data_IF_615858103211
#
_entry.id   IF_615858103211
#
_cell.length_a   1.000
_cell.length_b   1.000
_cell.length_c   1.000
_cell.angle_alpha   90.00
_cell.angle_beta   90.00
_cell.angle_gamma   90.00
#
_symmetry.space_group_name_H-M   'P 1'
#
loop_
_entity.id
_entity.type
_entity.pdbx_description
1 polymer ?
#
# COMPACT_ATOMS: atom_id res chain seq x y z
N UNK A 1 15.62 -32.75 -34.07
CA UNK A 1 15.42 -31.43 -33.17
C UNK A 1 13.88 -31.44 -32.82
N UNK A 2 13.24 -31.70 -31.50
CA UNK A 2 11.96 -31.20 -31.41
C UNK A 2 11.70 -30.62 -29.98
N UNK A 3 12.54 -30.74 -29.39
CA UNK A 3 12.71 -29.66 -27.92
C UNK A 3 12.63 -28.02 -27.94
N UNK A 4 12.75 -27.65 -28.97
CA UNK A 4 12.80 -26.10 -29.13
C UNK A 4 11.62 -25.44 -29.98
N UNK A 5 10.45 -26.86 -30.19
CA UNK A 5 9.43 -26.38 -30.52
C UNK A 5 7.96 -26.72 -29.46
N UNK A 6 8.81 -27.45 -28.16
CA UNK A 6 8.05 -27.52 -27.17
C UNK A 6 8.36 -26.80 -25.94
N UNK A 7 9.38 -25.93 -25.83
CA UNK A 7 9.86 -24.93 -25.26
C UNK A 7 9.59 -23.20 -25.64
N UNK A 8 8.96 -23.28 -27.31
CA UNK A 8 7.96 -22.42 -27.48
C UNK A 8 6.51 -22.25 -27.52
N UNK A 9 5.99 -23.83 -27.02
CA UNK A 9 4.59 -23.78 -26.78
C UNK A 9 4.63 -23.48 -25.43
N UNK A 10 5.60 -23.61 -24.54
CA UNK A 10 5.79 -23.35 -23.10
C UNK A 10 5.74 -21.87 -22.97
N UNK A 11 6.06 -20.95 -24.01
CA UNK A 11 5.98 -19.46 -24.27
C UNK A 11 5.17 -18.95 -24.71
N UNK A 12 4.19 -19.44 -25.26
CA UNK A 12 3.26 -19.14 -25.81
C UNK A 12 1.38 -19.17 -24.79
N UNK A 13 1.71 -19.70 -23.60
CA UNK A 13 1.32 -19.21 -22.56
C UNK A 13 1.65 -18.46 -21.36
N UNK A 14 2.51 -17.00 -21.55
CA UNK A 14 2.21 -16.46 -20.28
C UNK A 14 1.03 -15.75 -20.59
N UNK A 15 0.43 -16.31 -19.23
CA UNK A 15 -1.35 -16.01 -19.14
C UNK A 15 -1.98 -14.46 -20.04
N UNK A 16 -2.87 -14.68 -20.58
CA UNK A 16 -3.22 -13.54 -21.10
C UNK A 16 -3.17 -12.21 -20.03
N UNK A 17 -3.03 -12.36 -18.46
CA UNK A 17 -3.34 -11.34 -17.13
C UNK A 17 -2.04 -11.13 -17.42
N UNK A 18 -0.83 -12.06 -17.01
CA UNK A 18 1.03 -11.96 -17.44
C UNK A 18 1.00 -10.47 -18.54
N UNK A 19 0.44 -10.92 -19.95
CA UNK A 19 0.65 -10.23 -21.02
C UNK A 19 -0.10 -8.79 -20.29
N UNK A 20 -1.44 -9.25 -20.35
CA UNK A 20 -2.35 -7.14 -19.20
C UNK A 20 -1.05 -6.73 -18.59
N UNK A 21 -0.60 -7.12 -17.15
CA UNK A 21 0.33 -6.66 -16.46
C UNK A 21 1.05 -6.18 -17.04
N UNK A 22 2.06 -6.78 -17.79
CA UNK A 22 3.30 -6.11 -18.22
C UNK A 22 2.95 -5.23 -19.38
N UNK A 23 1.70 -5.06 -20.24
CA UNK A 23 0.87 -3.74 -20.70
C UNK A 23 1.01 -2.50 -19.66
N UNK A 24 0.27 -2.82 -18.78
CA UNK A 24 0.12 -2.12 -17.40
C UNK A 24 1.49 -1.32 -16.58
N UNK A 25 2.29 -1.94 -16.85
CA UNK A 25 3.54 -1.41 -16.47
C UNK A 25 4.39 -0.66 -17.18
N UNK A 26 4.16 -1.45 -18.70
CA UNK A 26 5.39 -0.61 -19.74
C UNK A 26 4.23 0.93 -20.02
N UNK A 27 2.92 1.06 -19.89
CA UNK A 27 2.63 2.62 -20.06
C UNK A 27 2.67 3.22 -18.61
N UNK A 28 3.19 3.12 -17.21
CA UNK A 28 3.40 3.78 -16.14
C UNK A 28 2.04 3.70 -15.64
N UNK A 29 1.04 2.35 -15.48
CA UNK A 29 -0.12 2.68 -14.58
C UNK A 29 0.46 2.23 -13.26
N UNK A 30 1.17 1.58 -13.14
CA UNK A 30 1.40 1.29 -11.75
C UNK A 30 2.05 2.46 -11.05
N UNK A 31 3.34 2.93 -11.64
CA UNK A 31 3.98 3.96 -11.40
C UNK A 31 3.39 5.66 -11.35
N UNK A 32 2.28 6.07 -11.67
CA UNK A 32 1.80 7.10 -12.31
C UNK A 32 0.33 7.56 -11.96
N UNK A 33 -0.25 6.07 -12.49
CA UNK A 33 -1.75 6.32 -12.44
C UNK A 33 -2.42 5.90 -10.73
N UNK A 34 -1.69 4.87 -10.09
CA UNK A 34 -2.34 4.37 -9.04
C UNK A 34 -1.74 5.44 -7.88
N UNK A 35 -0.58 6.36 -7.89
CA UNK A 35 -0.01 7.41 -6.52
C UNK A 35 -0.75 8.38 -7.19
N UNK A 36 -1.39 8.78 -8.28
CA UNK A 36 -2.06 9.61 -9.13
C UNK A 36 -3.77 9.47 -7.87
N UNK A 37 -4.20 8.50 -8.35
CA UNK A 37 -5.41 8.14 -7.40
C UNK A 37 -5.56 8.51 -5.80
N UNK A 38 -3.78 8.08 -5.77
CA UNK A 38 -3.95 8.12 -4.11
C UNK A 38 -4.02 9.37 -3.41
N UNK A 39 -2.98 10.19 -4.28
CA UNK A 39 -2.91 12.01 -3.96
C UNK A 39 -4.05 12.59 -4.12
N UNK A 40 -5.31 12.13 -5.13
CA UNK A 40 -6.46 12.87 -5.10
C UNK A 40 -7.42 12.73 -4.15
N UNK A 41 -7.16 11.03 -3.92
CA UNK A 41 -8.32 10.63 -2.83
C UNK A 41 -7.65 11.09 -1.05
N UNK A 42 -6.45 11.37 -0.82
CA UNK A 42 -6.26 12.19 0.12
C UNK A 42 -6.22 13.41 0.13
N UNK A 43 -6.12 14.32 -0.99
CA UNK A 43 -6.17 15.61 -0.60
C UNK A 43 -7.71 16.08 -0.67
N UNK A 44 -8.75 15.11 -1.56
CA UNK A 44 -9.90 15.60 -1.36
C UNK A 44 -10.38 15.24 0.05
N UNK A 45 -10.28 14.00 0.45
CA UNK A 45 -10.58 14.12 2.06
C UNK A 45 -9.94 14.75 3.00
N UNK A 46 -8.52 15.33 2.79
CA UNK A 46 -8.13 16.50 3.88
C UNK A 46 -8.69 17.96 3.81
N UNK A 47 -9.26 18.35 2.20
CA UNK A 47 -9.92 19.52 2.32
C UNK A 47 -11.43 19.32 2.81
N UNK A 48 -11.85 18.28 2.37
CA UNK A 48 -13.47 18.02 2.65
C UNK A 48 -13.60 18.39 3.89
N UNK A 49 -12.63 17.31 4.39
CA UNK A 49 -12.77 17.21 6.03
C UNK A 49 -12.49 18.50 7.12
N UNK A 50 -11.31 19.07 6.60
CA UNK A 50 -11.01 20.77 7.05
C UNK A 50 -11.66 21.26 7.09
N UNK A 51 -12.37 21.81 5.61
CA UNK A 51 -13.23 22.34 5.37
C UNK A 51 -12.69 23.84 4.80
N UNK A 52 -11.06 23.97 4.96
CA UNK A 52 -10.42 24.65 4.64
C UNK A 52 -10.92 26.21 3.35
N UNK A 53 -11.78 25.16 2.76
CA UNK A 53 -12.08 26.22 1.46
C UNK A 53 -13.74 27.15 1.49
N UNK A 54 -14.34 26.50 2.64
CA UNK A 54 -15.53 26.65 3.27
C UNK A 54 -16.68 25.40 3.44
N UNK A 55 -17.50 25.67 3.42
CA UNK A 55 -18.75 24.84 3.43
C UNK A 55 -19.23 24.70 2.27
N UNK A 56 -20.12 23.11 2.26
CA UNK A 56 -21.00 22.90 1.07
C UNK A 56 -20.08 23.17 -0.12
N UNK A 57 -18.60 22.91 -0.28
CA UNK A 57 -17.75 23.26 -1.62
C UNK A 57 -16.91 22.13 -1.65
N UNK A 58 -17.70 20.92 -1.80
CA UNK A 58 -17.14 19.85 -2.49
C UNK A 58 -16.79 19.68 -3.75
N UNK A 59 -17.39 20.38 -4.80
CA UNK A 59 -17.03 20.13 -6.23
C UNK A 59 -15.71 21.13 -6.37
N UNK A 60 -15.87 22.43 -5.24
CA UNK A 60 -14.11 22.66 -5.51
C UNK A 60 -12.84 21.56 -5.13
N UNK A 61 -13.52 21.42 -3.87
CA UNK A 61 -12.40 20.51 -3.66
C UNK A 61 -11.62 19.57 -3.98
N UNK A 62 -12.73 18.69 -4.73
CA UNK A 62 -12.68 17.94 -6.01
C UNK A 62 -11.56 18.26 -7.25
N UNK A 63 -12.01 19.73 -7.76
CA UNK A 63 -11.39 20.19 -8.60
C UNK A 63 -9.71 20.28 -8.61
N UNK A 64 -9.57 21.21 -7.05
CA UNK A 64 -8.57 21.61 -6.56
C UNK A 64 -7.61 20.28 -6.02
N UNK A 65 -8.62 19.45 -5.75
CA UNK A 65 -7.54 17.99 -5.33
C UNK A 65 -7.20 17.43 -7.02
N UNK A 66 -7.47 17.02 -7.64
CA UNK A 66 -7.27 16.77 -8.93
C UNK A 66 -6.49 17.69 -9.59
N UNK A 67 -6.20 18.80 -9.44
CA UNK A 67 -5.20 20.05 -9.87
C UNK A 67 -3.62 19.53 -9.09
N UNK A 68 -3.97 19.46 -7.61
CA UNK A 68 -2.54 19.42 -7.11
C UNK A 68 -2.31 17.89 -7.14
N UNK A 69 -3.03 16.91 -7.15
CA UNK A 69 -2.87 15.49 -7.94
C UNK A 69 -2.08 15.02 -8.89
N UNK A 70 -2.56 15.85 -9.90
CA UNK A 70 -1.94 15.80 -11.03
C UNK A 70 -0.56 16.54 -11.48
N UNK A 71 -0.77 17.75 -10.29
CA UNK A 71 0.80 18.44 -10.27
C UNK A 71 1.64 17.88 -9.98
N UNK A 72 1.45 16.88 -9.02
CA UNK A 72 2.37 16.27 -7.77
C UNK A 72 2.52 14.79 -8.56
N UNK A 73 1.81 14.38 -9.59
CA UNK A 73 2.46 13.51 -10.16
C UNK A 73 3.37 13.21 -11.48
N UNK A 74 3.26 14.71 -12.04
CA UNK A 74 4.27 15.14 -12.96
C UNK A 74 5.40 15.29 -12.57
N UNK A 75 5.42 15.24 -11.03
CA UNK A 75 6.77 15.75 -10.69
C UNK A 75 7.78 14.41 -10.66
N UNK A 76 8.62 14.10 -11.65
CA UNK A 76 9.28 12.50 -11.45
C UNK A 76 10.14 12.30 -9.97
N UNK A 77 10.37 13.65 -8.81
CA UNK A 77 10.71 13.19 -7.94
C UNK A 77 9.85 13.15 -6.62
N UNK A 78 8.54 13.21 -6.75
CA UNK A 78 7.59 12.99 -5.71
C UNK A 78 6.94 11.10 -5.98
N UNK A 79 6.55 11.03 -7.52
CA UNK A 79 6.35 9.97 -7.85
C UNK A 79 7.93 8.77 -7.63
N UNK A 80 8.67 9.30 -7.55
CA UNK A 80 10.07 8.42 -7.06
C UNK A 80 9.76 8.12 -5.60
N UNK A 81 9.58 8.88 -4.66
CA UNK A 81 9.33 9.12 -3.42
C UNK A 81 8.66 7.81 -3.06
N UNK A 82 6.76 8.35 -2.92
CA UNK A 82 6.23 7.55 -3.41
C UNK A 82 6.08 6.05 -3.59
N UNK A 83 6.53 6.17 -4.70
CA UNK A 83 7.25 4.60 -4.92
C UNK A 83 7.83 4.05 -4.49
N UNK A 84 8.92 4.21 -3.58
CA UNK A 84 9.79 3.72 -2.37
C UNK A 84 8.73 3.79 -0.89
N UNK A 85 8.16 4.59 -0.29
CA UNK A 85 7.15 4.50 0.85
C UNK A 85 6.22 3.83 0.55
N UNK A 86 5.39 3.53 -0.43
CA UNK A 86 4.27 2.83 -0.60
C UNK A 86 4.40 1.21 -0.54
N UNK A 87 5.37 0.56 -0.89
CA UNK A 87 5.82 -0.31 0.12
C UNK A 87 6.02 -0.86 1.55
N UNK A 88 6.94 0.20 2.16
CA UNK A 88 7.03 0.53 3.28
C UNK A 88 6.00 0.48 3.93
N UNK A 89 5.23 1.30 3.38
CA UNK A 89 3.75 1.52 4.26
C UNK A 89 2.84 0.77 4.03
N UNK A 90 2.72 -0.17 3.35
CA UNK A 90 2.24 -1.42 2.69
C UNK A 90 2.47 -2.30 3.84
N UNK A 91 3.94 -2.63 4.15
CA UNK A 91 4.35 -3.42 5.04
C UNK A 91 3.85 -3.37 6.55
N UNK A 92 4.20 -1.70 6.74
CA UNK A 92 3.73 -1.27 8.01
C UNK A 92 2.72 -1.86 8.23
N UNK A 93 1.53 -1.55 7.59
CA UNK A 93 -0.03 -2.24 7.77
C UNK A 93 0.05 -3.30 8.05
N UNK A 94 0.65 -4.28 6.96
CA UNK A 94 0.28 -5.77 6.71
C UNK A 94 1.22 -5.95 8.69
N UNK A 95 2.51 -5.43 8.71
CA UNK A 95 2.90 -6.02 9.83
C UNK A 95 2.30 -5.80 10.96
N UNK A 96 1.99 -4.13 11.40
CA UNK A 96 0.96 -3.94 12.47
C UNK A 96 -0.67 -4.65 12.87
N UNK A 97 -0.89 -4.76 11.20
CA UNK A 97 -2.20 -5.85 11.23
C UNK A 97 -2.15 -7.35 12.16
N UNK A 98 -1.12 -7.96 11.51
CA UNK A 98 -0.99 -9.18 11.92
C UNK A 98 -0.08 -9.34 13.46
N UNK A 99 0.58 -7.83 13.82
CA UNK A 99 0.42 -7.49 15.51
C UNK A 99 -0.26 -7.72 15.95
N UNK A 100 -1.95 -7.07 15.75
CA UNK A 100 -3.12 -7.33 16.40
C UNK A 100 -4.06 -8.20 16.61
N UNK A 101 -3.56 -9.11 15.37
CA UNK A 101 -4.27 -10.52 15.41
C UNK A 101 -4.22 -11.30 16.22
N UNK A 102 -2.43 -11.33 16.18
CA UNK A 102 -1.68 -12.22 17.18
C UNK A 102 -2.34 -11.76 18.64
N UNK A 103 -1.51 -10.45 18.60
CA UNK A 103 -2.27 -9.93 20.36
C UNK A 103 -3.27 -9.97 20.74
N UNK A 104 -4.37 -9.69 20.10
CA UNK A 104 -5.85 -10.27 19.84
C UNK A 104 -6.48 -11.65 19.99
N UNK A 105 -6.01 -12.83 19.45
CA UNK A 105 -5.88 -13.95 19.40
C UNK A 105 -5.86 -14.35 21.06
N UNK A 106 -4.34 -13.83 21.64
CA UNK A 106 -4.44 -14.10 22.78
C UNK A 106 -4.97 -13.62 23.70
N UNK A 107 -5.06 -12.26 23.60
CA UNK A 107 -6.13 -11.16 24.33
C UNK A 107 -7.85 -11.87 24.89
N UNK A 108 -8.08 -12.33 24.21
CA UNK A 108 -9.80 -12.91 24.03
C UNK A 108 -9.50 -14.19 25.10
N UNK A 109 -8.76 -14.55 25.80
CA UNK A 109 -8.81 -15.91 26.45
C UNK A 109 -8.02 -15.71 27.91
N UNK A 110 -7.58 -14.42 28.09
CA UNK A 110 -6.39 -14.18 29.08
C UNK A 110 -7.21 -13.59 30.56
N UNK A 111 -8.72 -13.57 31.06
CA UNK A 111 -9.11 -13.31 32.26
C UNK A 111 -8.51 -14.44 33.18
N UNK A 112 -7.43 -15.53 32.84
CA UNK A 112 -6.75 -16.11 33.61
C UNK A 112 -5.59 -16.46 33.47
N UNK A 113 -4.47 -15.45 32.53
CA UNK A 113 -3.44 -15.57 32.73
C UNK A 113 -2.29 -14.26 33.19
N UNK A 114 -1.63 -14.22 34.08
CA UNK A 114 -1.26 -13.17 34.95
C UNK A 114 -0.48 -12.34 34.24
N UNK A 115 -0.91 -11.09 34.77
CA UNK A 115 -0.40 -9.45 34.14
C UNK A 115 0.93 -9.95 33.34
N UNK A 116 1.64 -10.86 33.83
CA UNK A 116 3.35 -10.65 33.35
C UNK A 116 3.71 -11.46 31.79
N UNK A 117 2.84 -12.46 31.69
CA UNK A 117 2.79 -13.00 30.69
C UNK A 117 2.11 -12.01 28.98
N UNK A 118 1.09 -11.65 29.23
CA UNK A 118 0.23 -10.64 28.91
C UNK A 118 0.65 -9.34 28.17
N UNK A 119 2.18 -8.69 29.18
CA UNK A 119 2.95 -7.92 28.74
C UNK A 119 4.44 -8.37 27.69
N UNK A 120 4.93 -9.47 28.28
CA UNK A 120 5.92 -10.12 27.67
C UNK A 120 5.60 -10.53 26.12
N UNK A 121 4.19 -10.88 25.66
CA UNK A 121 3.81 -11.15 24.31
C UNK A 121 3.67 -9.54 23.62
N UNK A 122 3.44 -8.77 24.44
CA UNK A 122 3.01 -7.71 23.75
C UNK A 122 4.84 -6.88 23.36
N UNK A 123 5.09 -7.27 24.42
CA UNK A 123 7.25 -6.63 23.66
C UNK A 123 7.95 -7.86 22.50
N UNK A 124 7.11 -8.99 23.07
CA UNK A 124 7.92 -9.69 21.87
C UNK A 124 7.46 -9.40 20.00
N UNK A 125 6.09 -9.38 20.21
CA UNK A 125 5.52 -9.09 18.76
C UNK A 125 5.91 -7.64 18.18
N UNK A 126 5.99 -6.61 19.15
CA UNK A 126 6.89 -5.44 18.80
C UNK A 126 8.29 -5.21 18.48
N UNK A 127 9.04 -5.85 19.61
CA UNK A 127 10.56 -6.12 18.92
C UNK A 127 10.28 -7.08 17.46
N UNK A 128 9.32 -8.59 16.73
CA UNK A 128 9.36 -9.01 15.65
C UNK A 128 9.13 -8.02 14.66
N UNK A 129 8.30 -7.05 14.62
CA UNK A 129 7.43 -5.88 13.91
C UNK A 129 9.09 -4.69 13.62
N UNK A 130 10.03 -4.49 14.55
CA UNK A 130 10.72 -3.68 14.89
C UNK A 130 12.13 -4.15 13.50
N UNK A 131 12.76 -5.73 14.35
CA UNK A 131 12.95 -6.69 13.20
C UNK A 131 12.99 -6.82 11.99
N UNK A 132 11.90 -6.92 11.22
CA UNK A 132 11.49 -6.61 10.42
C UNK A 132 11.86 -5.52 9.34
N UNK A 133 11.52 -4.74 10.17
CA UNK A 133 11.40 -3.00 9.42
C UNK A 133 13.32 -3.24 9.40
N UNK A 134 14.15 -3.59 10.26
CA UNK A 134 15.42 -3.44 10.36
C UNK A 134 16.09 -3.84 8.90
N UNK A 135 16.02 -5.14 8.37
CA UNK A 135 16.15 -6.12 7.55
C UNK A 135 15.42 -5.94 5.91
N UNK A 136 14.39 -5.33 5.87
CA UNK A 136 13.97 -4.63 5.29
C UNK A 136 14.37 -3.39 4.55
#
# INVERSE_FOLDING_TARGET
MPLQFLVQLNQSEASLLEQAILVLQRIGFFQIIIPFILFFAVIFAILEKSKILGENVRSINAIVALVIALTATAAVVVTGIVSTMIPLVMLSIIVLLLFFLVYGLFAGDLSKIGPGIRISFGIASGVAVAVIFLYS
#
